data_IF_926463493091
#
_entry.id   IF_926463493091
#
_cell.length_a   1.000
_cell.length_b   1.000
_cell.length_c   1.000
_cell.angle_alpha   90.00
_cell.angle_beta   90.00
_cell.angle_gamma   90.00
#
_symmetry.space_group_name_H-M   'P 1'
#
loop_
_entity.id
_entity.type
_entity.pdbx_description
1 polymer ?
#
# COMPACT_ATOMS: atom_id res chain seq x y z
N UNK A 1 3.08 27.39 -14.11
CA UNK A 1 3.57 27.75 -12.72
C UNK A 1 3.60 29.18 -12.72
N UNK A 2 2.95 30.41 -12.17
CA UNK A 2 3.23 31.61 -12.06
C UNK A 2 4.09 32.52 -11.32
N UNK A 3 5.02 32.46 -12.52
CA UNK A 3 6.85 32.87 -12.05
C UNK A 3 6.29 34.93 -11.61
N UNK A 4 5.36 35.29 -11.84
CA UNK A 4 4.99 36.41 -11.89
C UNK A 4 4.79 36.87 -9.88
N UNK A 5 5.24 35.79 -9.05
CA UNK A 5 4.68 36.73 -8.04
C UNK A 5 5.69 36.27 -6.78
N UNK A 6 6.85 36.19 -7.02
CA UNK A 6 8.16 36.61 -6.63
C UNK A 6 9.50 36.33 -7.48
N UNK A 7 10.03 37.40 -8.43
CA UNK A 7 10.56 37.55 -9.37
C UNK A 7 11.90 37.67 -8.57
N UNK A 8 11.98 37.74 -7.73
CA UNK A 8 13.63 38.19 -6.79
C UNK A 8 14.06 36.97 -6.64
N UNK A 9 13.72 35.43 -6.84
CA UNK A 9 14.06 34.09 -7.13
C UNK A 9 14.54 33.42 -8.18
N UNK A 10 14.74 34.95 -9.48
CA UNK A 10 15.46 34.62 -10.45
C UNK A 10 15.35 33.35 -11.38
N UNK A 11 13.73 32.47 -11.46
CA UNK A 11 13.58 31.34 -12.25
C UNK A 11 13.51 32.02 -13.49
N UNK A 12 14.55 31.18 -13.91
CA UNK A 12 14.63 31.23 -15.42
C UNK A 12 14.34 30.29 -16.33
N UNK A 13 13.82 30.53 -17.65
CA UNK A 13 13.42 29.58 -18.53
C UNK A 13 13.95 28.35 -18.38
N UNK A 14 15.56 27.78 -18.22
CA UNK A 14 16.40 26.55 -18.07
C UNK A 14 15.49 26.00 -16.82
N UNK A 15 15.52 26.61 -15.60
CA UNK A 15 14.95 25.71 -14.57
C UNK A 15 13.57 25.65 -14.69
N UNK A 16 12.99 26.15 -15.30
CA UNK A 16 11.22 25.55 -15.64
C UNK A 16 11.53 24.79 -16.91
N UNK A 17 12.34 24.05 -17.30
CA UNK A 17 12.13 23.20 -18.39
C UNK A 17 12.99 21.41 -17.74
N UNK A 18 13.96 22.29 -17.12
CA UNK A 18 14.37 21.21 -16.09
C UNK A 18 13.65 20.42 -14.82
N UNK A 19 12.73 21.22 -14.62
CA UNK A 19 11.66 20.60 -13.74
C UNK A 19 10.58 20.33 -14.55
N UNK A 20 10.13 20.44 -15.57
CA UNK A 20 9.14 20.21 -16.63
C UNK A 20 9.67 18.73 -16.99
N UNK A 21 11.15 18.82 -17.55
CA UNK A 21 11.70 17.15 -17.67
C UNK A 21 11.82 16.57 -16.65
N UNK A 22 11.96 16.65 -15.59
CA UNK A 22 12.00 16.05 -14.31
C UNK A 22 10.56 15.47 -14.03
N UNK A 23 9.27 16.78 -14.14
CA UNK A 23 8.15 15.94 -14.16
C UNK A 23 7.80 14.64 -14.78
N UNK A 24 8.01 14.86 -16.41
CA UNK A 24 7.63 13.92 -17.14
C UNK A 24 8.42 12.63 -17.07
N UNK A 25 9.70 12.95 -17.04
CA UNK A 25 10.70 11.71 -16.81
C UNK A 25 10.81 10.83 -15.52
N UNK A 26 10.03 11.03 -14.19
CA UNK A 26 10.00 10.73 -13.23
C UNK A 26 9.58 9.05 -12.79
N UNK A 27 8.86 8.42 -13.84
CA UNK A 27 7.88 7.45 -13.53
C UNK A 27 9.01 6.72 -14.67
N UNK A 28 9.81 6.89 -15.70
CA UNK A 28 10.26 5.96 -16.58
C UNK A 28 11.07 4.65 -16.54
N UNK A 29 11.21 4.63 -15.19
CA UNK A 29 11.81 3.49 -14.24
C UNK A 29 10.77 2.42 -13.79
N UNK A 30 9.59 3.00 -14.25
CA UNK A 30 8.60 1.86 -13.13
C UNK A 30 8.83 0.60 -14.12
N UNK A 31 8.66 -0.29 -13.29
CA UNK A 31 8.76 -2.20 -13.85
C UNK A 31 7.39 -2.97 -14.30
N UNK A 32 6.77 -3.92 -14.56
CA UNK A 32 5.57 -4.36 -14.50
C UNK A 32 5.23 -4.30 -13.58
N UNK A 33 3.58 -3.91 -13.11
CA UNK A 33 2.75 -3.44 -12.17
C UNK A 33 3.62 -2.64 -11.59
N UNK A 34 4.16 -1.61 -11.77
CA UNK A 34 5.22 -0.66 -10.74
C UNK A 34 5.58 -1.12 -9.73
N UNK A 35 4.71 -0.97 -8.36
CA UNK A 35 5.57 -1.42 -6.88
C UNK A 35 5.47 -2.25 -6.72
N UNK A 36 4.67 -3.53 -7.59
CA UNK A 36 5.01 -5.00 -7.32
C UNK A 36 6.10 -5.34 -7.76
N UNK A 37 6.94 -4.81 -8.39
CA UNK A 37 7.98 -4.83 -9.44
C UNK A 37 9.35 -4.37 -8.21
N UNK A 38 9.48 -3.47 -8.11
CA UNK A 38 10.49 -3.13 -7.43
C UNK A 38 10.09 -3.28 -5.32
N UNK A 39 9.60 -3.12 -4.92
CA UNK A 39 9.62 -3.82 -3.75
C UNK A 39 8.60 -5.10 -3.03
N UNK A 40 8.28 -6.14 -4.35
CA UNK A 40 8.36 -7.65 -3.93
C UNK A 40 8.98 -8.13 -4.89
N UNK A 41 9.08 -8.18 -6.44
CA UNK A 41 9.73 -9.00 -7.26
C UNK A 41 11.54 -8.84 -7.34
N UNK A 42 11.89 -7.67 -7.34
CA UNK A 42 13.37 -7.56 -7.55
C UNK A 42 14.15 -8.12 -6.47
N UNK A 43 13.77 -7.62 -4.71
CA UNK A 43 14.13 -8.15 -3.46
C UNK A 43 14.43 -9.70 -3.25
N UNK A 44 13.39 -9.92 -3.96
CA UNK A 44 13.22 -11.69 -4.00
C UNK A 44 14.48 -12.42 -4.89
N UNK A 45 14.46 -11.85 -5.97
CA UNK A 45 15.63 -12.44 -7.26
C UNK A 45 16.48 -12.11 -6.83
N UNK A 46 16.68 -10.81 -6.50
CA UNK A 46 18.21 -10.25 -6.13
C UNK A 46 18.24 -9.89 -4.67
N UNK A 47 18.91 -10.31 -4.04
CA UNK A 47 19.14 -9.98 -2.54
C UNK A 47 19.85 -9.04 -2.46
N UNK A 48 21.02 -9.03 -3.00
CA UNK A 48 22.37 -8.13 -3.25
C UNK A 48 22.25 -6.84 -4.06
N UNK A 49 21.08 -6.71 -5.12
CA UNK A 49 21.21 -5.62 -5.88
C UNK A 49 20.05 -4.61 -5.22
N UNK A 50 20.17 -3.77 -5.40
CA UNK A 50 18.98 -2.41 -4.73
C UNK A 50 18.84 -1.78 -5.92
N UNK A 51 17.21 -2.00 -6.16
CA UNK A 51 16.91 -0.99 -7.87
C UNK A 51 15.72 -0.60 -6.78
N UNK A 52 15.25 0.59 -7.05
CA UNK A 52 14.42 1.41 -6.98
C UNK A 52 14.00 2.24 -8.41
N UNK A 53 12.48 2.54 -8.88
CA UNK A 53 12.00 2.98 -9.91
C UNK A 53 12.71 4.63 -10.35
N UNK A 54 13.39 5.26 -9.32
CA UNK A 54 13.43 6.34 -9.36
C UNK A 54 15.25 6.18 -10.15
N UNK A 55 15.81 5.43 -9.42
CA UNK A 55 17.04 4.79 -10.10
C UNK A 55 16.52 4.45 -11.88
N UNK A 56 15.88 3.52 -11.91
CA UNK A 56 15.52 3.26 -13.37
C UNK A 56 15.15 4.35 -14.28
N UNK A 57 14.57 5.20 -13.67
CA UNK A 57 14.38 6.91 -14.20
C UNK A 57 15.14 7.55 -14.88
N UNK A 58 16.75 7.42 -13.79
CA UNK A 58 17.73 7.97 -14.01
C UNK A 58 18.19 7.30 -15.48
N UNK A 59 18.34 6.06 -15.27
CA UNK A 59 19.04 5.18 -15.98
C UNK A 59 18.24 5.32 -17.36
N UNK A 60 17.26 5.13 -17.45
CA UNK A 60 16.26 5.33 -18.94
C UNK A 60 16.39 6.50 -19.43
N UNK A 61 16.24 7.61 -18.90
CA UNK A 61 16.87 9.13 -19.20
C UNK A 61 17.63 9.13 -19.83
N UNK A 62 18.89 8.99 -19.37
CA UNK A 62 20.45 8.38 -19.70
C UNK A 62 20.26 8.04 -21.36
N UNK A 63 19.75 6.77 -21.07
CA UNK A 63 19.50 6.01 -22.67
C UNK A 63 18.95 6.91 -24.21
N UNK A 64 17.54 7.70 -23.43
CA UNK A 64 16.76 8.14 -24.21
C UNK A 64 17.85 9.71 -24.87
N UNK A 65 18.42 10.59 -24.06
CA UNK A 65 18.83 11.42 -24.63
C UNK A 65 20.34 10.69 -25.48
N UNK A 66 21.02 9.44 -25.19
CA UNK A 66 22.23 9.15 -26.19
C UNK A 66 21.51 8.46 -27.14
N UNK A 67 20.10 7.83 -27.30
CA UNK A 67 19.82 6.96 -28.17
C UNK A 67 18.76 8.31 -29.26
N UNK A 68 18.55 9.29 -29.01
CA UNK A 68 17.81 10.00 -29.28
C UNK A 68 18.60 11.44 -29.69
N UNK A 69 19.81 11.51 -29.68
CA UNK A 69 20.48 12.71 -29.40
C UNK A 69 19.96 14.24 -29.17
N UNK A 70 19.16 13.81 -27.78
CA UNK A 70 18.33 15.01 -27.26
C UNK A 70 19.34 16.58 -26.66
N UNK A 71 19.00 17.31 -27.03
CA UNK A 71 19.61 18.68 -26.57
C UNK A 71 19.29 18.99 -25.22
N UNK A 72 20.72 18.21 -24.59
CA UNK A 72 20.71 18.98 -23.28
C UNK A 72 22.22 18.80 -22.64
N UNK A 73 22.10 19.72 -21.83
CA UNK A 73 23.64 20.01 -21.38
C UNK A 73 24.01 18.86 -19.79
N UNK A 74 25.40 18.50 -20.11
CA UNK A 74 25.64 17.67 -18.30
C UNK A 74 25.11 17.84 -17.47
N UNK A 75 25.45 19.62 -17.42
CA UNK A 75 24.38 20.05 -16.53
C UNK A 75 23.16 19.95 -15.58
N UNK A 76 22.18 20.19 -16.84
CA UNK A 76 20.71 20.03 -16.84
C UNK A 76 20.51 19.27 -16.32
N UNK A 77 21.03 17.79 -17.51
CA UNK A 77 20.75 16.27 -17.44
C UNK A 77 21.36 15.87 -15.49
N UNK A 78 22.58 16.13 -15.09
CA UNK A 78 22.75 15.86 -13.70
C UNK A 78 21.40 16.57 -12.84
N UNK A 79 20.99 17.83 -13.15
CA UNK A 79 20.10 18.45 -12.45
C UNK A 79 18.77 17.77 -12.21
N UNK A 80 18.01 17.07 -13.68
CA UNK A 80 16.99 16.66 -13.90
C UNK A 80 16.88 15.62 -13.08
N UNK A 81 18.34 14.94 -13.20
CA UNK A 81 18.29 13.69 -12.19
C UNK A 81 18.39 13.47 -10.98
N UNK A 82 18.93 14.69 -10.10
CA UNK A 82 18.95 14.69 -9.14
C UNK A 82 17.23 15.52 -8.52
N UNK A 83 16.30 15.91 -9.26
CA UNK A 83 14.92 16.49 -9.19
C UNK A 83 14.38 15.08 -9.03
N UNK A 84 14.39 14.14 -9.86
CA UNK A 84 13.86 12.72 -10.03
C UNK A 84 14.00 11.93 -8.79
N UNK A 85 15.41 12.12 -8.13
CA UNK A 85 15.71 11.53 -7.08
C UNK A 85 15.34 11.77 -5.94
N UNK A 86 15.03 13.22 -6.31
CA UNK A 86 14.33 14.64 -4.88
C UNK A 86 15.92 14.19 -4.37
N UNK A 87 16.97 14.44 -4.45
CA UNK A 87 18.44 14.57 -3.48
C UNK A 87 19.67 15.54 -4.42
N UNK A 88 18.97 16.93 -3.48
CA UNK A 88 20.03 18.28 -3.86
C UNK A 88 21.45 17.68 -3.92
N UNK A 89 21.69 16.97 -3.03
CA UNK A 89 23.56 16.34 -3.04
C UNK A 89 24.02 15.91 -4.46
N UNK A 90 22.82 15.61 -5.37
CA UNK A 90 23.60 14.86 -6.54
C UNK A 90 23.86 16.27 -7.65
N UNK A 91 23.17 17.47 -7.43
CA UNK A 91 23.73 18.18 -8.20
C UNK A 91 24.49 19.33 -7.94
N UNK A 92 24.54 20.91 -8.75
CA UNK A 92 26.18 21.30 -8.30
C UNK A 92 24.58 22.53 -7.22
N UNK A 93 25.96 23.14 -6.50
CA UNK A 93 26.02 23.74 -5.32
C UNK A 93 24.94 25.29 -5.54
N UNK A 94 25.06 25.54 -6.60
CA UNK A 94 24.30 27.00 -6.90
C UNK A 94 22.68 26.47 -7.63
N UNK A 95 21.98 25.33 -7.60
CA UNK A 95 20.90 24.88 -8.28
C UNK A 95 20.29 25.47 -7.02
N UNK A 96 18.78 25.73 -7.65
CA UNK A 96 17.38 26.33 -6.52
C UNK A 96 17.16 24.94 -5.59
N UNK A 97 17.23 25.30 -4.39
CA UNK A 97 16.25 23.83 -3.20
C UNK A 97 15.25 23.79 -3.20
N UNK A 98 14.59 24.92 -3.48
CA UNK A 98 13.26 24.84 -3.73
C UNK A 98 12.51 24.13 -4.59
N UNK A 99 13.32 23.64 -5.71
CA UNK A 99 12.44 23.70 -7.23
C UNK A 99 12.68 21.58 -6.76
N UNK A 100 13.46 21.17 -5.79
CA UNK A 100 13.09 19.47 -4.85
C UNK A 100 12.12 19.59 -4.49
N UNK A 101 11.12 20.50 -3.93
CA UNK A 101 10.09 20.28 -3.60
C UNK A 101 8.39 20.16 -4.53
N UNK A 102 8.98 20.14 -5.67
CA UNK A 102 8.18 20.59 -6.73
C UNK A 102 8.29 18.58 -7.84
N UNK A 103 8.27 18.07 -7.65
CA UNK A 103 8.80 16.76 -8.53
C UNK A 103 8.40 15.17 -7.84
N UNK A 104 9.79 15.44 -6.68
CA UNK A 104 9.88 14.69 -5.83
C UNK A 104 10.54 15.23 -4.40
N UNK A 105 9.26 15.38 -3.46
CA UNK A 105 8.94 16.08 -2.38
C UNK A 105 9.72 15.31 -1.05
N UNK A 106 10.72 14.92 -0.99
CA UNK A 106 11.34 13.97 0.12
C UNK A 106 10.73 14.68 1.80
N UNK A 107 10.49 15.95 1.30
CA UNK A 107 10.51 16.51 2.67
C UNK A 107 9.40 16.63 3.64
N UNK A 108 8.15 15.94 2.76
CA UNK A 108 6.91 16.60 3.41
C UNK A 108 5.73 15.41 2.63
N UNK A 109 5.91 15.04 1.11
CA UNK A 109 5.45 14.00 0.32
C UNK A 109 3.99 15.12 -0.20
N UNK A 110 3.84 16.15 -0.16
CA UNK A 110 2.85 16.86 -1.02
C UNK A 110 3.35 16.89 -2.53
N UNK A 111 2.31 16.68 -3.38
CA UNK A 111 1.92 17.29 -4.33
C UNK A 111 1.31 18.25 -5.08
N UNK A 112 1.64 18.57 -6.18
CA UNK A 112 0.67 20.39 -6.06
C UNK A 112 -0.19 20.38 -7.20
N UNK A 113 -1.38 20.36 -6.95
CA UNK A 113 -2.13 20.57 -8.79
C UNK A 113 -3.41 21.75 -7.77
N UNK A 114 -3.43 21.95 -6.38
CA UNK A 114 -4.65 22.27 -5.90
C UNK A 114 -3.98 23.49 -4.82
N UNK A 115 -2.79 23.70 -4.66
CA UNK A 115 -1.92 24.22 -3.56
C UNK A 115 -1.07 25.08 -4.33
N UNK A 116 -1.26 25.16 -5.65
CA UNK A 116 0.32 25.92 -6.32
C UNK A 116 -0.21 28.05 -5.81
N UNK A 117 -1.69 27.74 -6.23
CA UNK A 117 -1.73 29.29 -6.11
C UNK A 117 -1.45 30.46 -4.72
N UNK A 118 -1.59 29.52 -3.27
CA UNK A 118 -1.07 29.56 -2.67
C UNK A 118 0.63 29.52 -1.62
N UNK A 119 1.21 28.74 -2.86
CA UNK A 119 2.44 28.45 -2.80
C UNK A 119 3.12 29.68 -2.73
N UNK A 120 4.57 29.96 -1.68
CA UNK A 120 5.16 30.46 -1.97
C UNK A 120 6.85 30.26 -1.14
N UNK A 121 7.94 30.59 -1.89
CA UNK A 121 9.22 30.59 -0.85
C UNK A 121 9.69 31.48 -0.14
N UNK A 122 9.84 30.70 0.62
CA UNK A 122 10.60 31.56 2.21
C UNK A 122 11.76 30.76 2.65
N UNK A 123 12.90 31.59 3.12
CA UNK A 123 13.84 30.89 3.47
C UNK A 123 14.36 29.24 2.54
N UNK A 124 14.29 29.83 1.20
CA UNK A 124 14.55 28.35 0.11
C UNK A 124 13.94 27.42 0.56
N UNK A 125 12.30 27.64 1.22
CA UNK A 125 11.66 26.14 0.86
C UNK A 125 9.86 26.67 0.34
N UNK A 126 9.11 26.10 -0.33
CA UNK A 126 7.85 26.24 -0.42
C UNK A 126 6.96 26.11 0.74
N UNK A 127 6.44 27.37 1.07
CA UNK A 127 5.61 27.79 2.30
C UNK A 127 4.00 27.91 1.68
N UNK A 128 3.55 27.38 2.45
CA UNK A 128 2.19 27.77 2.03
C UNK A 128 0.94 28.49 2.83
N UNK A 129 0.25 29.36 2.48
CA UNK A 129 -1.11 29.96 3.39
C UNK A 129 -1.47 29.36 4.79
N UNK A 130 -1.38 29.58 5.76
CA UNK A 130 -1.72 29.43 7.53
C UNK A 130 -3.16 28.76 6.97
N UNK A 131 -4.18 29.32 5.93
CA UNK A 131 -5.32 29.28 5.60
C UNK A 131 -5.65 27.78 4.97
N UNK A 132 -4.77 27.36 4.46
CA UNK A 132 -4.99 25.69 3.46
C UNK A 132 -4.26 25.01 4.30
N UNK A 133 -3.94 25.04 5.69
CA UNK A 133 -3.46 24.16 6.92
C UNK A 133 -4.46 22.77 6.91
N UNK A 134 -5.61 22.63 6.82
CA UNK A 134 -6.72 22.19 6.22
C UNK A 134 -6.83 21.11 5.54
N UNK A 135 -6.65 21.91 4.24
CA UNK A 135 -6.57 21.48 2.93
C UNK A 135 -5.37 20.74 2.65
N UNK A 136 -4.22 20.87 2.99
CA UNK A 136 -2.66 20.30 3.45
C UNK A 136 -3.32 18.96 3.67
N UNK A 137 -3.80 18.49 5.24
CA UNK A 137 -4.20 17.77 5.83
C UNK A 137 -4.99 16.84 5.13
N UNK A 138 -5.90 17.45 4.12
CA UNK A 138 -7.06 16.25 3.66
C UNK A 138 -6.70 15.54 2.24
N UNK A 139 -5.34 16.30 2.12
CA UNK A 139 -4.31 15.57 1.06
C UNK A 139 -3.70 14.55 1.40
N UNK A 140 -2.99 14.24 2.78
CA UNK A 140 -2.70 13.33 3.09
C UNK A 140 -3.31 12.13 3.60
N UNK A 141 -4.81 12.89 4.22
CA UNK A 141 -6.07 11.70 4.43
C UNK A 141 -6.65 11.00 3.42
N UNK A 142 -6.64 11.86 2.37
CA UNK A 142 -7.34 11.49 1.05
C UNK A 142 -5.86 10.55 0.61
N UNK A 143 -4.96 10.47 0.65
CA UNK A 143 -3.59 9.53 0.49
C UNK A 143 -3.57 7.98 1.10
N UNK A 144 -4.13 8.52 2.74
CA UNK A 144 -4.09 7.15 3.32
C UNK A 144 -4.99 6.59 3.26
N UNK A 145 -6.36 7.43 2.77
CA UNK A 145 -7.93 6.60 2.39
C UNK A 145 -8.27 5.50 0.72
N UNK A 146 -7.01 6.43 0.64
CA UNK A 146 -6.80 5.45 -1.29
C UNK A 146 -6.16 4.61 -0.45
N UNK A 147 -4.89 4.65 -0.08
CA UNK A 147 -3.82 3.38 0.50
C UNK A 147 -4.51 2.04 0.88
N UNK A 148 -5.65 2.42 1.40
CA UNK A 148 -6.50 1.98 2.97
C UNK A 148 -7.71 1.17 2.08
N UNK A 149 -7.81 2.01 1.20
CA UNK A 149 -9.49 0.96 0.85
C UNK A 149 -9.32 0.92 -0.95
N UNK A 150 -8.26 1.21 -1.76
CA UNK A 150 -8.01 1.16 -3.05
C UNK A 150 -6.78 -0.18 -3.20
N UNK A 151 -5.91 0.77 -2.80
CA UNK A 151 -4.26 0.59 -3.32
C UNK A 151 -3.93 -1.06 -2.67
N UNK A 152 -4.28 -0.63 -1.43
CA UNK A 152 -4.27 -2.47 -0.68
C UNK A 152 -5.86 -3.25 -0.72
N UNK A 153 -6.39 -3.22 -1.72
CA UNK A 153 -6.92 -3.63 -2.08
C UNK A 153 -7.36 -5.38 -1.71
N UNK A 154 -7.79 -6.44 -0.59
CA UNK A 154 -7.37 -7.61 -0.06
C UNK A 154 -7.30 -8.42 -1.27
N UNK A 155 -7.96 -8.39 -2.52
CA UNK A 155 -8.48 -9.57 -3.60
C UNK A 155 -7.02 -8.83 -4.84
N UNK A 156 -6.80 -7.25 -4.89
CA UNK A 156 -6.01 -7.04 -5.62
C UNK A 156 -4.47 -7.28 -4.49
N UNK A 157 -4.17 -7.38 -4.05
CA UNK A 157 -3.01 -8.33 -3.02
C UNK A 157 -3.14 -9.58 -3.22
N UNK A 158 -4.23 -9.97 -3.60
CA UNK A 158 -4.15 -11.66 -3.36
C UNK A 158 -3.43 -12.26 -4.58
N UNK A 159 -3.49 -10.66 -5.53
CA UNK A 159 -3.28 -11.49 -7.21
C UNK A 159 -2.02 -10.71 -7.35
N UNK A 160 -1.73 -10.09 -6.59
CA UNK A 160 -0.44 -9.76 -6.90
C UNK A 160 0.96 -10.38 -6.09
N UNK A 161 0.39 -11.59 -5.26
CA UNK A 161 1.22 -12.32 -4.62
C UNK A 161 1.45 -13.53 -5.40
N UNK A 162 0.36 -13.89 -6.51
CA UNK A 162 0.18 -14.70 -7.63
C UNK A 162 0.49 -14.09 -8.67
N UNK A 163 1.06 -12.93 -9.39
CA UNK A 163 1.76 -12.47 -9.99
C UNK A 163 2.91 -12.82 -9.65
N UNK A 164 4.02 -12.47 -8.55
CA UNK A 164 5.31 -12.20 -7.80
C UNK A 164 5.18 -14.31 -8.24
N UNK A 165 4.86 -14.81 -7.56
CA UNK A 165 4.81 -16.31 -7.99
C UNK A 165 5.13 -17.06 -9.00
N UNK A 166 4.41 -16.28 -10.11
CA UNK A 166 3.84 -16.91 -11.77
C UNK A 166 5.49 -16.14 -12.17
N UNK A 167 5.96 -15.07 -11.83
CA UNK A 167 7.30 -14.64 -12.11
C UNK A 167 8.60 -15.35 -11.07
N UNK A 168 8.18 -15.41 -10.26
CA UNK A 168 9.27 -16.38 -9.87
C UNK A 168 9.77 -17.69 -10.09
N UNK A 169 8.74 -18.34 -10.66
CA UNK A 169 8.48 -19.81 -11.48
C UNK A 169 8.99 -19.42 -12.28
N UNK A 170 9.19 -18.30 -13.79
CA UNK A 170 9.31 -18.16 -14.84
C UNK A 170 10.59 -17.23 -14.83
N UNK A 171 11.60 -16.78 -13.65
CA UNK A 171 12.86 -16.18 -13.30
C UNK A 171 13.76 -17.41 -14.27
N UNK A 172 13.88 -18.22 -13.29
CA UNK A 172 15.52 -19.15 -13.75
C UNK A 172 15.47 -19.41 -15.50
N UNK A 173 14.28 -19.14 -16.23
CA UNK A 173 14.03 -19.39 -17.64
C UNK A 173 13.96 -18.33 -18.54
N UNK A 174 13.15 -17.09 -18.35
CA UNK A 174 13.33 -16.01 -18.98
C UNK A 174 14.42 -14.97 -18.50
N UNK A 175 14.88 -15.00 -17.52
CA UNK A 175 15.77 -13.96 -16.68
C UNK A 175 15.34 -12.50 -16.57
N UNK A 176 14.08 -12.44 -16.04
CA UNK A 176 13.62 -11.35 -16.56
C UNK A 176 13.97 -10.12 -15.31
N UNK A 177 14.42 -10.32 -14.39
CA UNK A 177 14.60 -9.61 -12.99
C UNK A 177 15.97 -8.49 -13.57
N UNK A 178 17.32 -9.34 -15.14
CA UNK A 178 18.08 -8.64 -14.80
C UNK A 178 17.93 -7.28 -15.88
N UNK A 179 17.33 -7.62 -16.47
CA UNK A 179 16.81 -7.04 -17.70
C UNK A 179 16.62 -5.40 -17.59
N UNK A 180 16.06 -5.56 -15.76
CA UNK A 180 16.02 -4.09 -15.35
C UNK A 180 17.67 -2.85 -15.75
N UNK A 181 18.77 -3.50 -15.32
CA UNK A 181 20.20 -3.05 -15.86
C UNK A 181 20.41 -2.48 -17.16
N UNK A 182 19.08 -3.21 -17.79
CA UNK A 182 19.76 -3.09 -19.58
C UNK A 182 18.72 -2.12 -19.85
N UNK A 183 19.35 -0.54 -20.81
CA UNK A 183 18.15 0.12 -21.07
C UNK A 183 17.41 -0.39 -22.28
N UNK A 184 17.81 -0.92 -22.96
CA UNK A 184 17.20 -1.33 -24.36
C UNK A 184 16.63 -2.90 -24.31
N UNK A 185 16.83 -3.61 -23.08
CA UNK A 185 15.99 -4.76 -22.75
C UNK A 185 14.40 -3.99 -21.94
N UNK A 186 15.10 -3.07 -20.82
CA UNK A 186 14.21 -2.58 -20.02
C UNK A 186 13.02 -2.08 -20.84
N UNK A 187 13.06 -1.25 -21.78
CA UNK A 187 12.11 -0.73 -22.77
C UNK A 187 10.85 -2.04 -22.83
N UNK A 188 11.09 -3.14 -23.46
CA UNK A 188 10.39 -3.98 -23.67
C UNK A 188 9.85 -4.61 -22.40
N UNK A 189 10.35 -4.24 -20.71
CA UNK A 189 9.53 -5.13 -19.87
C UNK A 189 8.64 -4.46 -19.60
N UNK A 190 7.29 -4.77 -19.91
CA UNK A 190 6.37 -4.35 -19.03
C UNK A 190 5.02 -5.06 -19.15
N UNK A 191 3.92 -5.06 -18.63
CA UNK A 191 2.54 -5.69 -18.25
C UNK A 191 2.52 -6.60 -19.14
N UNK A 192 3.11 -6.98 -20.77
CA UNK A 192 2.62 -7.70 -21.77
C UNK A 192 3.17 -9.03 -21.36
N UNK A 193 3.88 -9.09 -19.81
CA UNK A 193 5.17 -10.40 -19.82
C UNK A 193 4.13 -11.65 -19.27
N UNK A 194 3.04 -10.87 -18.81
CA UNK A 194 1.83 -12.26 -18.52
C UNK A 194 1.52 -12.92 -19.34
N UNK A 195 0.85 -11.94 -20.53
CA UNK A 195 0.98 -12.34 -21.54
C UNK A 195 1.80 -13.32 -22.46
N UNK A 196 2.69 -13.18 -22.39
CA UNK A 196 4.00 -13.73 -22.84
C UNK A 196 4.07 -15.07 -22.06
N UNK A 197 4.24 -15.19 -20.96
CA UNK A 197 3.87 -16.40 -19.70
C UNK A 197 2.72 -17.45 -20.43
N UNK A 198 1.57 -16.74 -20.24
CA UNK A 198 0.12 -17.46 -20.99
C UNK A 198 0.47 -17.97 -21.97
N UNK A 199 0.90 -17.36 -23.15
CA UNK A 199 0.90 -17.98 -24.50
C UNK A 199 2.04 -18.55 -25.07
N UNK A 200 2.96 -19.02 -24.03
CA UNK A 200 4.28 -19.79 -24.19
C UNK A 200 3.47 -21.53 -24.09
N UNK A 201 4.84 -22.06 -24.73
CA UNK A 201 4.47 -23.46 -24.71
C UNK A 201 5.47 -24.32 -24.50
N UNK A 202 6.53 -23.84 -23.89
CA UNK A 202 7.87 -24.19 -23.35
C UNK A 202 6.79 -25.20 -21.79
N UNK A 203 7.82 -26.51 -21.78
CA UNK A 203 7.26 -27.13 -20.46
C UNK A 203 7.68 -26.18 -19.30
N UNK A 204 8.60 -25.89 -19.30
CA UNK A 204 9.41 -24.93 -18.24
C UNK A 204 8.82 -24.09 -17.20
N UNK A 205 7.73 -22.89 -18.27
CA UNK A 205 7.18 -22.36 -17.51
C UNK A 205 5.38 -22.49 -17.49
N UNK A 206 5.13 -24.08 -17.29
CA UNK A 206 4.14 -24.74 -16.76
C UNK A 206 3.23 -24.32 -15.21
N UNK A 207 4.61 -23.99 -14.48
CA UNK A 207 4.22 -23.90 -13.29
C UNK A 207 3.66 -22.28 -13.38
N UNK A 208 4.02 -21.31 -13.72
CA UNK A 208 3.79 -20.14 -14.10
C UNK A 208 2.98 -20.22 -14.67
N UNK A 209 2.50 -20.52 -16.18
CA UNK A 209 0.73 -20.53 -16.16
C UNK A 209 0.04 -21.14 -15.72
N UNK A 210 -0.05 -22.09 -14.97
CA UNK A 210 -1.19 -22.56 -13.93
C UNK A 210 -1.33 -21.71 -13.35
N UNK A 211 -0.62 -20.75 -12.80
CA UNK A 211 -0.93 -19.49 -11.93
C UNK A 211 -1.48 -18.47 -12.54
N UNK A 212 -1.22 -18.06 -13.64
CA UNK A 212 -2.05 -17.43 -14.32
C UNK A 212 -2.90 -17.64 -14.94
N UNK A 213 -2.98 -19.00 -15.28
CA UNK A 213 -4.73 -19.57 -15.25
C UNK A 213 -5.66 -19.63 -13.99
N UNK A 214 -4.73 -19.82 -13.03
CA UNK A 214 -5.75 -19.56 -12.01
C UNK A 214 -6.44 -17.99 -11.51
N UNK A 215 -5.42 -16.86 -11.93
CA UNK A 215 -5.57 -15.67 -11.82
C UNK A 215 -7.09 -15.55 -13.24
N UNK A 216 -6.96 -16.12 -13.58
CA UNK A 216 -8.07 -15.91 -15.36
C UNK A 216 -9.39 -16.53 -14.84
N UNK A 217 -9.24 -17.57 -14.07
CA UNK A 217 -10.21 -18.28 -13.49
C UNK A 217 -11.26 -17.86 -12.20
N UNK A 218 -10.49 -17.04 -11.49
CA UNK A 218 -10.59 -15.92 -10.05
C UNK A 218 -10.19 -17.27 -9.21
N UNK A 219 -9.72 -18.20 -9.71
CA UNK A 219 -9.10 -19.44 -7.78
C UNK A 219 -8.22 -18.43 -7.35
N UNK A 220 -8.35 -17.27 -6.77
CA UNK A 220 -7.54 -16.42 -6.31
C UNK A 220 -7.02 -16.94 -5.00
N UNK A 221 -5.67 -17.20 -4.20
CA UNK A 221 -5.06 -16.75 -2.70
C UNK A 221 -6.07 -16.56 -1.65
N UNK A 222 -6.71 -17.29 -0.97
CA UNK A 222 -7.83 -16.84 0.12
C UNK A 222 -7.18 -16.01 1.13
N UNK A 223 -7.86 -15.11 1.62
CA UNK A 223 -7.68 -14.13 2.74
C UNK A 223 -8.23 -15.19 4.14
N UNK A 224 -7.54 -15.29 4.81
CA UNK A 224 -7.78 -16.03 6.33
C UNK A 224 -7.97 -15.22 7.19
N UNK A 225 -7.15 -13.91 7.74
CA UNK A 225 -7.66 -13.19 8.36
C UNK A 225 -6.97 -11.54 8.22
N UNK A 226 -7.91 -10.61 9.30
CA UNK A 226 -7.37 -9.69 8.77
C UNK A 226 -7.13 -8.62 10.44
N UNK A 227 -6.44 -8.04 10.03
CA UNK A 227 -6.44 -7.08 11.72
C UNK A 227 -5.39 -6.20 11.63
N UNK A 228 -5.82 -4.85 11.71
CA UNK A 228 -5.46 -3.61 12.20
C UNK A 228 -4.56 -3.68 13.58
N UNK A 229 -3.26 -3.17 13.49
CA UNK A 229 -2.44 -2.97 14.54
C UNK A 229 -1.90 -1.94 14.45
N UNK A 230 -1.55 -1.46 16.22
CA UNK A 230 -1.42 -0.02 16.37
C UNK A 230 0.01 -0.10 16.34
N UNK A 231 0.72 1.44 15.62
CA UNK A 231 1.84 1.26 15.57
C UNK A 231 2.87 0.87 16.57
N UNK A 232 2.75 1.18 17.76
CA UNK A 232 3.50 0.83 18.75
C UNK A 232 4.26 -0.65 18.92
N UNK A 233 2.81 -2.01 18.37
CA UNK A 233 3.32 -3.12 18.27
C UNK A 233 3.33 -3.42 17.06
N UNK A 234 3.83 -2.88 16.04
CA UNK A 234 4.48 -3.38 14.78
C UNK A 234 5.53 -4.31 15.32
N UNK A 235 6.58 -3.92 15.75
CA UNK A 235 7.84 -4.95 16.03
C UNK A 235 7.52 -5.69 16.42
N UNK A 236 6.48 -6.44 17.71
CA UNK A 236 5.59 -7.40 18.42
C UNK A 236 5.24 -8.38 17.41
N UNK A 237 4.24 -7.55 16.55
CA UNK A 237 3.60 -8.56 15.30
C UNK A 237 4.12 -9.22 13.78
N UNK A 238 5.43 -7.98 13.54
CA UNK A 238 6.38 -8.18 12.70
C UNK A 238 7.27 -9.95 13.32
N UNK A 239 7.51 -10.10 14.39
CA UNK A 239 9.02 -10.99 15.08
C UNK A 239 7.73 -11.95 15.89
N UNK A 240 6.31 -11.55 16.02
CA UNK A 240 5.60 -13.40 16.74
C UNK A 240 4.65 -13.58 15.62
N UNK A 241 4.36 -12.96 14.62
CA UNK A 241 3.30 -13.40 13.72
C UNK A 241 4.00 -13.53 12.11
N UNK A 242 4.45 -15.17 12.54
CA UNK A 242 5.45 -15.25 10.74
C UNK A 242 4.34 -16.05 10.04
N UNK A 243 4.73 -16.67 8.81
CA UNK A 243 4.39 -17.85 8.18
C UNK A 243 4.94 -18.74 8.54
N UNK A 244 6.26 -19.50 9.29
CA UNK A 244 6.75 -20.24 10.05
C UNK A 244 5.83 -20.39 11.01
N UNK A 245 5.59 -19.55 12.05
CA UNK A 245 4.84 -19.81 13.42
C UNK A 245 3.47 -20.34 13.16
N UNK A 246 3.14 -20.36 11.87
CA UNK A 246 1.51 -20.25 11.81
C UNK A 246 1.51 -21.71 11.14
N UNK A 247 2.37 -22.21 10.59
CA UNK A 247 2.48 -24.05 9.82
C UNK A 247 2.51 -24.41 11.39
N UNK A 248 3.61 -24.11 11.88
CA UNK A 248 4.07 -24.72 13.13
C UNK A 248 3.20 -25.25 14.39
N UNK A 249 2.27 -23.80 14.12
CA UNK A 249 1.01 -24.08 15.41
C UNK A 249 -0.05 -25.28 14.63
N UNK A 250 -0.35 -25.04 13.31
CA UNK A 250 -1.02 -25.97 12.73
C UNK A 250 -0.48 -27.44 12.57
N UNK A 251 0.96 -27.95 12.46
CA UNK A 251 1.31 -28.95 12.30
C UNK A 251 1.21 -29.54 14.09
N UNK A 252 1.36 -28.49 14.77
CA UNK A 252 1.52 -28.90 16.49
C UNK A 252 -0.39 -29.37 16.50
N UNK A 253 -1.33 -28.58 16.04
CA UNK A 253 -3.17 -29.21 16.00
C UNK A 253 -2.94 -30.18 15.13
N UNK A 254 -2.71 -30.64 14.16
CA UNK A 254 -2.79 -31.33 13.58
C UNK A 254 -2.54 -32.77 14.51
N UNK A 255 -1.81 -33.11 15.14
CA UNK A 255 -1.58 -34.16 16.48
C UNK A 255 -2.94 -34.11 17.55
N UNK A 256 -3.46 -33.29 17.75
CA UNK A 256 -4.70 -33.31 17.95
C UNK A 256 -6.65 -33.49 17.59
N UNK A 257 -6.17 -33.08 16.12
CA UNK A 257 -7.34 -33.33 15.11
C UNK A 257 -6.66 -33.86 13.75
N UNK A 258 -6.19 -35.25 14.00
CA UNK A 258 -5.73 -35.56 12.54
C UNK A 258 -6.37 -34.77 11.20
N UNK A 259 -5.45 -34.83 10.50
CA UNK A 259 -5.94 -34.98 9.04
C UNK A 259 -6.20 -35.87 8.16
N UNK A 260 -7.52 -35.91 7.12
CA UNK A 260 -7.44 -36.77 6.32
C UNK A 260 -6.73 -37.47 5.37
N UNK A 261 -6.24 -38.35 5.39
CA UNK A 261 -4.89 -39.21 5.01
C UNK A 261 -4.65 -38.49 3.65
N UNK A 262 -5.54 -38.07 2.36
CA UNK A 262 -5.40 -37.73 1.45
C UNK A 262 -5.38 -36.08 1.95
N UNK A 263 -5.04 -35.57 2.78
CA UNK A 263 -4.73 -33.73 2.86
C UNK A 263 -3.30 -33.87 2.30
N UNK A 264 -2.98 -32.30 0.97
CA UNK A 264 -1.59 -32.01 1.14
C UNK A 264 -1.07 -32.05 2.12
N UNK A 265 0.16 -32.03 2.15
CA UNK A 265 1.46 -31.41 3.50
C UNK A 265 0.78 -29.47 3.24
N UNK A 266 1.15 -28.99 4.61
CA UNK A 266 0.92 -27.71 4.24
C UNK A 266 2.60 -27.22 4.59
N UNK A 267 3.34 -26.28 3.88
CA UNK A 267 4.25 -25.88 3.85
C UNK A 267 4.70 -24.20 4.39
N UNK A 268 5.60 -23.75 4.76
CA UNK A 268 5.67 -22.42 5.18
C UNK A 268 5.36 -21.19 4.06
N UNK A 269 5.54 -22.11 2.60
CA UNK A 269 5.73 -21.07 1.17
C UNK A 269 3.73 -21.04 1.02
N UNK A 270 3.19 -22.03 1.39
CA UNK A 270 1.97 -22.19 1.10
C UNK A 270 0.93 -21.10 2.07
N UNK A 271 1.45 -20.11 2.96
CA UNK A 271 0.95 -18.98 3.92
C UNK A 271 1.57 -17.82 3.27
N UNK A 272 1.30 -16.69 3.34
CA UNK A 272 1.61 -15.50 3.64
C UNK A 272 0.97 -14.26 4.46
N UNK A 273 1.93 -14.44 4.74
CA UNK A 273 1.97 -13.05 6.62
C UNK A 273 2.32 -11.68 5.38
N UNK A 274 1.06 -10.85 5.60
CA UNK A 274 1.49 -9.15 5.02
C UNK A 274 1.01 -8.45 6.37
N UNK A 275 2.49 -7.67 6.57
CA UNK A 275 2.32 -6.55 7.23
C UNK A 275 2.34 -5.10 6.61
N UNK A 276 1.63 -4.45 6.18
CA UNK A 276 2.16 -3.90 5.62
C UNK A 276 1.37 -1.89 6.12
N UNK A 277 3.00 -1.32 6.16
CA UNK A 277 2.23 -0.31 6.76
C UNK A 277 1.53 0.84 6.11
N UNK A 278 0.52 1.29 7.03
CA UNK A 278 -0.35 2.45 6.24
C UNK A 278 -0.15 3.85 7.00
N UNK A 279 0.10 4.79 6.49
CA UNK A 279 0.75 6.24 7.00
C UNK A 279 0.12 6.96 6.10
N UNK A 280 0.23 8.77 6.84
CA UNK A 280 0.21 9.57 6.27
C UNK A 280 1.20 10.17 5.36
N UNK A 281 2.32 9.82 5.22
CA UNK A 281 3.35 10.45 4.07
C UNK A 281 4.50 10.00 4.57
N UNK A 282 4.43 10.23 6.08
CA UNK A 282 5.64 10.44 6.89
C UNK A 282 5.79 9.58 8.22
N UNK A 283 5.31 8.14 7.34
CA UNK A 283 5.10 7.08 8.57
C UNK A 283 4.46 7.42 9.71
N UNK A 284 5.30 7.73 10.98
CA UNK A 284 4.30 7.72 12.68
C UNK A 284 4.35 9.33 12.62
N UNK A 285 4.60 10.01 11.62
CA UNK A 285 4.54 11.86 12.16
C UNK A 285 3.55 12.21 11.23
N UNK A 286 2.86 13.36 11.85
CA UNK A 286 2.42 14.49 11.14
C UNK A 286 3.22 14.71 10.10
N UNK A 287 3.10 14.78 8.71
CA UNK A 287 3.32 15.56 7.78
C UNK A 287 3.31 17.14 7.99
N UNK A 288 2.08 17.24 8.77
CA UNK A 288 2.08 19.13 8.56
C UNK A 288 3.61 19.42 9.59
N UNK A 289 4.11 19.04 10.09
CA UNK A 289 5.18 19.28 11.61
C UNK A 289 6.59 19.89 9.79
N UNK A 290 6.13 19.16 8.65
CA UNK A 290 7.37 19.21 7.99
C UNK A 290 6.61 20.29 6.85
N UNK A 291 5.89 20.74 6.70
CA UNK A 291 5.07 21.88 6.02
C UNK A 291 5.46 23.21 7.18
N UNK A 292 5.96 24.55 6.32
CA UNK A 292 5.81 25.34 6.85
C UNK A 292 4.85 26.90 6.28
N UNK A 293 4.26 27.73 7.11
CA UNK A 293 3.40 28.08 6.61
C UNK A 293 3.73 29.75 6.90
N UNK A 294 2.73 30.48 5.92
CA UNK A 294 2.86 31.85 6.06
C UNK A 294 1.72 33.12 6.97
N UNK A 295 1.52 33.85 6.97
CA UNK A 295 0.15 34.45 6.96
C UNK A 295 0.31 35.66 6.43
N UNK A 296 -0.75 36.09 5.40
CA UNK A 296 -0.50 37.07 4.29
C UNK A 296 -0.85 38.76 5.56
N UNK A 297 -0.59 38.59 6.56
CA UNK A 297 -0.10 39.88 7.76
C UNK A 297 1.42 39.86 7.42
N UNK A 298 2.24 38.78 7.54
CA UNK A 298 3.36 38.77 7.79
C UNK A 298 3.94 37.65 5.97
N UNK A 299 4.10 37.91 4.59
CA UNK A 299 3.95 37.11 3.78
C UNK A 299 5.69 36.62 3.80
N UNK A 300 6.48 37.65 4.42
CA UNK A 300 8.21 37.04 3.85
C UNK A 300 8.65 36.29 5.62
N UNK A 301 7.90 35.94 6.16
CA UNK A 301 8.19 34.88 7.21
C UNK A 301 7.28 33.73 7.54
N UNK A 302 8.13 32.55 7.91
CA UNK A 302 6.97 31.37 7.75
C UNK A 302 7.71 30.97 9.43
N UNK A 303 7.02 29.83 9.55
CA UNK A 303 6.82 29.03 10.94
C UNK A 303 5.95 27.63 10.38
N UNK A 304 6.05 26.98 11.36
CA UNK A 304 5.71 25.72 11.21
C UNK A 304 4.04 26.10 12.31
N UNK A 305 2.82 24.66 11.63
CA UNK A 305 2.04 25.18 12.32
C UNK A 305 1.99 24.27 13.74
N UNK A 306 1.36 25.35 14.57
CA UNK A 306 0.88 24.28 16.02
C UNK A 306 -0.52 24.16 16.54
N UNK A 307 -0.56 23.17 17.26
CA UNK A 307 -1.40 23.01 18.11
C UNK A 307 -2.56 24.18 17.90
N UNK A 308 -3.93 23.96 17.73
CA UNK A 308 -4.91 24.79 17.45
C UNK A 308 -4.49 25.89 16.28
N UNK A 309 -3.59 25.86 15.28
CA UNK A 309 -3.83 26.62 14.09
C UNK A 309 -4.41 25.70 13.05
N UNK A 310 -4.81 24.71 13.25
CA UNK A 310 -5.54 23.84 12.56
C UNK A 310 -6.99 22.63 13.43
N UNK A 311 -7.20 21.86 12.59
CA UNK A 311 -8.27 20.85 13.23
C UNK A 311 -7.98 20.02 14.87
N UNK A 312 -8.62 20.24 15.74
CA UNK A 312 -8.04 19.29 16.82
C UNK A 312 -9.22 18.04 17.13
N UNK A 313 -9.76 17.75 15.76
CA UNK A 313 -10.27 15.97 15.55
C UNK A 313 -9.32 15.05 14.82
N UNK A 314 -7.89 15.92 14.54
CA UNK A 314 -6.87 14.75 13.57
C UNK A 314 -6.66 13.94 14.44
N UNK A 315 -6.17 12.58 13.61
CA UNK A 315 -5.47 11.73 14.19
C UNK A 315 -4.73 11.73 15.24
N UNK A 316 -4.29 10.79 16.47
CA UNK A 316 -3.54 11.12 17.23
C UNK A 316 -2.35 10.48 16.48
N UNK A 317 -2.49 9.35 16.03
CA UNK A 317 -1.41 8.40 15.07
C UNK A 317 -1.34 8.32 14.06
N UNK A 318 -0.25 8.86 13.31
CA UNK A 318 -0.69 9.10 11.62
C UNK A 318 -0.24 7.65 10.97
N UNK A 319 0.47 6.82 11.80
CA UNK A 319 0.53 5.07 11.11
C UNK A 319 0.11 3.86 11.68
N UNK A 320 -0.33 2.98 11.02
CA UNK A 320 -1.00 1.71 11.40
C UNK A 320 -0.32 0.78 10.91
N UNK A 321 -0.26 -0.18 11.26
CA UNK A 321 -0.24 -1.96 10.38
C UNK A 321 -1.08 -2.59 9.82
N UNK A 322 -1.28 -2.89 9.05
CA UNK A 322 -2.76 -3.47 8.29
C UNK A 322 -1.43 -5.43 8.18
N UNK A 323 -2.39 -5.87 8.86
CA UNK A 323 -2.32 -7.41 9.00
C UNK A 323 -3.04 -8.01 8.04
N UNK A 324 -2.50 -8.78 7.53
CA UNK A 324 -3.45 -9.95 6.72
C UNK A 324 -2.77 -11.54 6.15
N UNK A 325 -3.55 -12.09 6.20
CA UNK A 325 -3.20 -13.56 6.00
C UNK A 325 -3.30 -14.17 4.76
N UNK A 326 -3.27 -14.65 4.56
CA UNK A 326 -3.61 -15.32 2.94
C UNK A 326 -2.96 -16.96 2.86
N UNK A 327 -4.01 -17.79 2.54
CA UNK A 327 -3.58 -19.20 1.99
C UNK A 327 -3.42 -19.50 0.77
N UNK A 328 -2.41 -20.36 0.18
CA UNK A 328 -2.34 -20.77 -1.44
C UNK A 328 -3.22 -21.74 -1.81
N UNK A 329 -3.72 -22.63 -0.24
CA UNK A 329 -4.45 -23.89 0.00
C UNK A 329 -5.53 -23.61 0.29
N UNK A 330 -7.15 -23.48 -0.46
CA UNK A 330 -8.02 -23.02 0.29
C UNK A 330 -8.60 -24.00 1.27
N UNK A 331 -8.05 -25.57 0.89
CA UNK A 331 -8.56 -26.19 2.35
C UNK A 331 -8.03 -26.44 3.43
N UNK A 332 -6.79 -25.71 3.61
CA UNK A 332 -6.51 -25.25 5.25
C UNK A 332 -7.09 -23.88 5.56
N UNK A 333 -7.75 -23.26 4.89
CA UNK A 333 -8.23 -21.67 5.46
C UNK A 333 -8.66 -21.88 7.52
N UNK A 334 -9.48 -23.12 7.58
CA UNK A 334 -9.87 -22.75 9.35
C UNK A 334 -8.51 -23.28 9.61
N UNK A 335 -8.02 -24.32 9.19
CA UNK A 335 -6.81 -24.37 10.51
C UNK A 335 -5.74 -23.08 10.25
N UNK A 336 -5.27 -22.56 9.20
CA UNK A 336 -4.21 -21.37 8.98
C UNK A 336 -5.16 -20.20 10.07
N UNK A 337 -6.43 -20.16 10.23
CA UNK A 337 -7.16 -19.31 11.09
C UNK A 337 -6.56 -19.61 12.20
N UNK A 338 -7.26 -20.95 12.79
CA UNK A 338 -7.26 -21.07 13.92
C UNK A 338 -5.29 -20.96 14.40
N UNK A 339 -4.43 -21.40 13.67
CA UNK A 339 -3.12 -21.34 14.22
C UNK A 339 -2.72 -19.87 14.76
N UNK A 340 -3.01 -19.00 13.63
CA UNK A 340 -2.74 -17.39 14.04
C UNK A 340 -3.34 -17.03 15.34
N UNK A 341 -4.54 -17.46 15.48
CA UNK A 341 -5.38 -16.95 16.28
C UNK A 341 -4.72 -17.20 17.88
N UNK A 342 -4.57 -18.51 17.68
CA UNK A 342 -3.85 -18.88 19.17
C UNK A 342 -2.36 -18.25 19.10
N UNK A 343 -1.50 -17.58 18.01
CA UNK A 343 -0.62 -16.75 18.40
C UNK A 343 -1.15 -15.67 18.95
N UNK A 344 -2.11 -15.15 18.24
CA UNK A 344 -2.73 -13.78 18.75
C UNK A 344 -2.99 -14.11 20.03
N UNK A 345 -3.74 -15.08 20.87
CA UNK A 345 -4.24 -15.18 22.32
C UNK A 345 -2.61 -15.19 23.65
N UNK A 346 -1.67 -16.28 22.44
CA UNK A 346 -0.22 -15.71 23.50
C UNK A 346 0.31 -14.87 23.62
N UNK A 347 -0.20 -13.96 22.65
CA UNK A 347 0.38 -12.21 22.45
C UNK A 347 -0.10 -11.32 23.52
N UNK A 348 -1.56 -11.98 23.46
CA UNK A 348 -2.52 -11.25 24.56
C UNK A 348 -2.08 -11.32 25.77
N UNK A 349 -2.27 -12.79 26.28
CA UNK A 349 -1.37 -13.28 27.50
C UNK A 349 -0.20 -12.61 28.34
N UNK A 350 0.83 -12.50 27.21
CA UNK A 350 1.95 -12.13 27.83
C UNK A 350 1.84 -10.88 27.94
N UNK A 351 1.27 -9.59 27.22
CA UNK A 351 0.85 -8.61 27.76
C UNK A 351 -0.01 -8.13 28.99
N UNK A 352 -1.36 -9.10 29.37
CA UNK A 352 -1.96 -8.72 30.58
C UNK A 352 -0.89 -9.44 31.68
N UNK A 353 0.04 -9.92 31.41
CA UNK A 353 1.10 -10.30 32.69
C UNK A 353 2.10 -9.15 32.83
N UNK A 354 2.43 -8.61 31.90
CA UNK A 354 3.43 -6.82 32.19
C UNK A 354 2.42 -5.82 32.58
N UNK A 355 1.16 -5.63 31.81
CA UNK A 355 0.01 -4.66 33.02
C UNK A 355 0.00 -4.63 34.32
N UNK A 356 -0.23 -5.98 34.66
CA UNK A 356 -0.66 -6.18 36.19
C UNK A 356 0.17 -6.11 36.98
N UNK A 357 1.75 -5.97 37.29
CA UNK A 357 2.80 -5.58 38.25
C UNK A 357 2.68 -4.03 37.77
N UNK A 358 1.62 -3.08 37.02
CA UNK A 358 1.66 -1.23 37.96
C UNK A 358 -0.07 -1.30 38.66
N UNK A 359 -0.31 -1.33 39.91
CA UNK A 359 -1.13 -1.36 40.35
C UNK A 359 -1.74 -0.11 40.44
N UNK A 360 -2.58 0.89 39.67
CA UNK A 360 -3.44 1.87 40.03
C UNK A 360 -3.54 2.32 41.39
N UNK A 361 -3.44 3.36 41.34
CA UNK A 361 -3.98 4.21 42.58
C UNK A 361 -5.07 4.15 42.74
N UNK A 362 -6.09 4.06 43.81
CA UNK A 362 -7.30 4.05 44.17
C UNK A 362 -7.59 5.14 44.12
N UNK A 363 -8.61 5.73 42.97
CA UNK A 363 -9.72 7.25 43.10
C UNK A 363 -10.53 6.77 43.01
N UNK A 364 -11.66 7.34 44.04
CA UNK A 364 -12.92 6.93 44.60
C UNK A 364 -13.46 7.64 42.96
N UNK A 365 -14.54 7.47 42.55
CA UNK A 365 -15.61 7.91 41.45
C UNK A 365 -16.10 9.00 42.41
N UNK A 366 -16.64 10.15 41.68
CA UNK A 366 -17.34 10.98 42.36
C UNK A 366 -18.94 11.10 42.20
N UNK A 367 -19.24 10.85 43.41
CA UNK A 367 -20.98 11.29 43.71
C UNK A 367 -21.86 11.81 42.96
N UNK A 368 -22.93 10.74 42.03
CA UNK A 368 -23.56 11.80 41.67
C UNK A 368 -25.46 11.59 42.30
N UNK A 369 -26.12 12.44 42.40
CA UNK A 369 -27.45 12.26 43.11
C UNK A 369 -28.07 11.28 42.72
N UNK A 370 -29.10 10.27 43.10
CA UNK A 370 -29.91 9.05 43.15
C UNK A 370 -30.93 9.60 41.76
N UNK A 371 -31.24 9.20 40.82
CA UNK A 371 -32.62 9.45 39.70
C UNK A 371 -33.03 7.99 40.18
N UNK A 372 -35.18 8.33 40.45
CA UNK A 372 -35.70 7.50 40.33
C UNK A 372 -35.63 6.36 39.75
N UNK A 373 -36.46 4.95 40.27
CA UNK A 373 -36.50 4.06 40.02
C UNK A 373 -37.68 3.80 39.07
N UNK A 374 -37.67 3.17 38.05
CA UNK A 374 -38.80 2.46 37.15
C UNK A 374 -38.40 1.02 37.25
N UNK A 375 -38.88 0.67 37.93
CA UNK A 375 -38.99 -1.47 37.88
C UNK A 375 -39.33 -1.76 36.81
N UNK A 376 -38.89 -2.50 35.56
CA UNK A 376 -38.65 -3.34 34.75
C UNK A 376 -38.36 -4.63 35.05
N UNK A 377 -38.82 -5.94 35.93
CA UNK A 377 -38.30 -7.20 36.18
C UNK A 377 -38.47 -8.08 35.17
N UNK A 378 -37.21 -8.05 34.81
CA UNK A 378 -36.95 -9.27 33.52
C UNK A 378 -35.97 -10.33 34.17
N UNK A 379 -36.78 -12.30 33.77
CA UNK A 379 -35.95 -12.93 34.44
C UNK A 379 -34.55 -12.96 34.69
N UNK A 380 -34.19 -13.89 35.74
CA UNK A 380 -33.01 -15.04 36.44
C UNK A 380 -32.35 -15.48 35.11
N UNK A 381 -31.41 -15.22 34.54
CA UNK A 381 -30.27 -16.44 34.01
C UNK A 381 -29.63 -16.40 33.22
N UNK A 382 -28.12 -15.74 34.01
CA UNK A 382 -27.16 -15.79 32.84
C UNK A 382 -26.16 -14.84 33.56
N UNK A 383 -24.96 -15.83 33.82
CA UNK A 383 -23.68 -15.02 34.50
C UNK A 383 -23.11 -14.55 33.69
N UNK A 384 -22.96 -13.04 32.99
CA UNK A 384 -22.61 -11.90 32.26
C UNK A 384 -21.26 -12.06 33.28
N UNK A 385 -20.29 -13.07 32.85
CA UNK A 385 -18.38 -13.21 33.72
C UNK A 385 -18.04 -11.45 32.79
N UNK A 386 -17.93 -10.53 33.40
CA UNK A 386 -17.06 -9.49 32.74
C UNK A 386 -15.96 -9.75 32.36
N UNK A 387 -16.06 -10.62 31.09
CA UNK A 387 -14.33 -11.19 30.08
C UNK A 387 -14.05 -9.09 30.33
N UNK A 388 -12.51 -8.79 30.35
CA UNK A 388 -11.96 -8.03 30.26
C UNK A 388 -11.77 -8.33 28.89
N UNK A 389 -12.19 -7.21 28.08
CA UNK A 389 -11.49 -7.25 26.40
C UNK A 389 -10.37 -7.12 26.16
N UNK A 390 -9.99 -8.84 26.00
CA UNK A 390 -8.47 -8.99 25.64
C UNK A 390 -8.25 -7.79 24.62
N UNK A 391 -6.46 -6.90 24.71
CA UNK A 391 -6.50 -5.91 23.76
C UNK A 391 -6.38 -5.98 22.65
N UNK A 392 -5.88 -7.35 22.40
CA UNK A 392 -5.87 -8.04 20.87
C UNK A 392 -6.85 -9.06 20.48
N UNK A 393 -7.99 -8.71 20.96
CA UNK A 393 -9.46 -9.74 20.54
C UNK A 393 -9.73 -10.19 19.08
N UNK A 394 -9.64 -11.41 19.22
CA UNK A 394 -10.19 -12.15 17.68
C UNK A 394 -11.10 -10.91 17.18
N UNK A 395 -11.37 -11.38 16.05
CA UNK A 395 -12.69 -10.64 15.27
C UNK A 395 -13.66 -11.80 14.88
N UNK A 396 -15.16 -11.53 16.40
CA UNK A 396 -15.86 -12.21 16.38
C UNK A 396 -16.71 -12.63 15.39
N UNK A 397 -16.51 -11.73 14.29
CA UNK A 397 -17.38 -11.95 13.06
C UNK A 397 -16.86 -12.57 11.84
N UNK A 398 -15.82 -13.69 11.73
CA UNK A 398 -15.02 -14.03 11.05
C UNK A 398 -14.75 -15.19 11.76
N UNK A 399 -14.86 -15.40 12.54
CA UNK A 399 -14.54 -16.93 13.31
C UNK A 399 -15.56 -18.10 12.42
N UNK A 400 -14.51 -19.14 11.83
CA UNK A 400 -15.00 -20.65 11.70
C UNK A 400 -14.63 -21.58 12.67
N UNK A 401 -15.27 -22.91 11.90
CA UNK A 401 -14.62 -23.75 12.76
C UNK A 401 -12.69 -24.53 11.84
N UNK A 402 -12.03 -25.11 12.37
CA UNK A 402 -10.98 -25.13 11.94
C UNK A 402 -10.86 -26.52 11.17
N UNK A 403 -11.77 -27.34 10.95
CA UNK A 403 -12.12 -28.12 9.29
C UNK A 403 -13.30 -27.17 8.80
N UNK A 404 -13.12 -25.97 8.75
CA UNK A 404 -13.62 -24.96 7.49
C UNK A 404 -12.89 -25.32 6.42
N UNK A 405 -13.21 -25.47 5.19
CA UNK A 405 -12.72 -25.15 4.17
C UNK A 405 -13.69 -24.24 3.00
N UNK A 406 -13.08 -23.39 2.06
CA UNK A 406 -13.53 -22.38 1.72
C UNK A 406 -14.02 -22.91 0.60
N UNK A 407 -15.76 -22.69 0.00
CA UNK A 407 -15.77 -23.27 -1.50
C UNK A 407 -14.85 -22.69 -2.36
N UNK A 408 -14.42 -23.22 -3.28
CA UNK A 408 -14.02 -22.59 -4.40
C UNK A 408 -14.94 -22.01 -5.18
N UNK A 409 -14.15 -20.88 -5.67
CA UNK A 409 -15.49 -19.12 -6.37
C UNK A 409 -16.42 -20.06 -7.07
N UNK A 410 -17.39 -19.24 -7.16
CA UNK A 410 -17.85 -19.70 -8.35
C UNK A 410 -17.49 -19.77 -9.66
N UNK A 411 -16.85 -20.74 -10.47
CA UNK A 411 -16.85 -20.76 -11.77
C UNK A 411 -17.68 -20.43 -12.43
N UNK A 412 -18.33 -19.96 -13.26
CA UNK A 412 -19.46 -19.50 -13.89
C UNK A 412 -20.00 -20.52 -15.07
N UNK A 413 -20.76 -21.55 -14.21
CA UNK A 413 -20.91 -22.52 -14.74
C UNK A 413 -22.62 -22.74 -14.03
N UNK A 414 -23.02 -22.97 -15.57
CA UNK A 414 -24.35 -22.61 -15.81
C UNK A 414 -25.02 -21.41 -16.76
N UNK A 415 -24.80 -21.70 -17.98
CA UNK A 415 -25.66 -21.13 -19.17
C UNK A 415 -27.16 -20.68 -18.89
N UNK A 416 -27.13 -19.91 -19.15
CA UNK A 416 -28.62 -19.09 -18.88
C UNK A 416 -28.64 -19.58 -20.43
N UNK A 417 -28.81 -20.28 -21.02
CA UNK A 417 -29.26 -20.09 -22.52
C UNK A 417 -30.98 -18.89 -22.71
N UNK A 418 -30.13 -18.01 -23.16
CA UNK A 418 -31.10 -17.02 -23.91
C UNK A 418 -31.82 -17.44 -24.50
N UNK A 419 -32.77 -18.02 -24.70
CA UNK A 419 -33.22 -17.84 -25.86
C UNK A 419 -33.93 -16.60 -26.72
N UNK A 420 -33.35 -16.85 -28.04
CA UNK A 420 -33.02 -15.83 -29.01
C UNK A 420 -33.99 -16.20 -30.11
N UNK A 421 -35.40 -16.31 -29.48
CA UNK A 421 -36.21 -16.61 -31.10
C UNK A 421 -37.14 -15.50 -30.26
N UNK A 422 -37.91 -14.42 -31.49
CA UNK A 422 -37.22 -14.56 -33.02
C UNK A 422 -37.77 -12.84 -33.42
N UNK A 423 -37.03 -12.56 -34.47
CA UNK A 423 -37.45 -11.78 -35.20
C UNK A 423 -38.67 -10.37 -35.50
N UNK A 424 -38.29 -9.26 -35.37
CA UNK A 424 -38.52 -8.35 -36.43
C UNK A 424 -39.72 -7.31 -36.42
N UNK A 425 -38.83 -6.46 -36.30
CA UNK A 425 -39.44 -4.91 -37.22
C UNK A 425 -38.56 -3.61 -36.79
N UNK A 426 -37.19 -3.13 -37.73
CA UNK A 426 -36.59 -2.05 -37.94
C UNK A 426 -37.64 -0.74 -38.46
N UNK A 427 -37.70 0.43 -38.07
CA UNK A 427 -38.49 1.47 -38.49
C UNK A 427 -37.43 1.97 -39.73
N UNK A 428 -38.16 1.70 -40.81
CA UNK A 428 -37.32 2.05 -42.35
C UNK A 428 -37.72 4.11 -42.31
N UNK A 429 -36.68 4.49 -42.37
CA UNK A 429 -36.42 5.80 -42.48
C UNK A 429 -36.88 6.40 -43.83
N UNK A 430 -38.34 7.03 -43.68
CA UNK A 430 -38.62 8.07 -44.80
C UNK A 430 -37.57 9.18 -45.28
N UNK A 431 -37.25 9.25 -46.52
CA UNK A 431 -37.03 10.15 -47.28
C UNK A 431 -37.66 11.20 -47.70
N UNK A 432 -37.86 12.45 -47.41
CA UNK A 432 -38.80 12.91 -48.54
C UNK A 432 -37.77 13.67 -49.42
N UNK A 433 -38.95 14.11 -50.76
CA UNK A 433 -38.12 14.54 -51.66
C UNK A 433 -39.59 14.57 -52.60
N UNK A 434 -39.99 15.78 -52.49
CA UNK A 434 -40.96 16.64 -53.64
C UNK A 434 -41.40 18.21 -53.01
#
# INVERSE_FOLDING_TARGET
MTISNQPELNITDRDIDCVEIAGLCHDLGHGPWSHVWDSMFIPRVLPGRRWWHELGSEMMLDHMIAEYGIPITAKDQRFVKALIAGDPSKCSPDEKRFLFDIVANKRNGLDVDNIVNSARVIEEQICYDIKDANQLYEICATRFKLHKMIYNHKAAKAIEYMIIDALLAAEPHLRIAERVFDPEKFIFLNDSILNQIESSTVPELAKSRAIVRRIRDRDLYKMVDYKVVEWPFRTLFRDKVTSKKIVDEVKRRASSDPLPDDFPELEEEDVIVDLCTMHYGMKEENPLKFVKFYSKRNPSSCRNAEKGDYSTLQPERFAEVLLRIYTKKPEYWGRVQAGYRQILDSISIEETNTVDSITPPATEPPSTPPAQVSSFTLDAGTSVGTKSARRFSNNSFTTVSPTFSMPKSPTRGGGRKRSRDSRSKSPTRKRNKS
#
